data_IF_832939768188
#
_entry.id   IF_832939768188
#
_cell.length_a   1.000
_cell.length_b   1.000
_cell.length_c   1.000
_cell.angle_alpha   90.00
_cell.angle_beta   90.00
_cell.angle_gamma   90.00
#
_symmetry.space_group_name_H-M   'P 1'
#
loop_
_entity.id
_entity.type
_entity.pdbx_description
1 polymer ?
#
# COMPACT_ATOMS: atom_id res chain seq x y z
N UNK A 1 -27.05 15.38 24.44
CA UNK A 1 -27.79 13.95 23.46
C UNK A 1 -25.97 13.84 22.55
N UNK A 2 -25.10 13.14 22.42
CA UNK A 2 -24.17 13.17 21.40
C UNK A 2 -24.54 13.37 19.95
N UNK A 3 -24.13 14.00 18.93
CA UNK A 3 -24.85 14.02 17.56
C UNK A 3 -23.57 12.77 17.06
N UNK A 4 -24.89 11.55 16.13
CA UNK A 4 -23.64 10.56 15.88
C UNK A 4 -23.42 11.48 14.97
N UNK A 5 -22.06 10.96 15.22
CA UNK A 5 -20.36 11.32 13.31
C UNK A 5 -21.44 10.33 12.22
N UNK A 6 -21.77 11.47 11.55
CA UNK A 6 -22.09 10.77 10.10
C UNK A 6 -20.92 10.45 9.41
N UNK A 7 -21.04 9.04 9.60
CA UNK A 7 -20.17 8.03 8.78
C UNK A 7 -21.32 7.81 7.70
N UNK A 8 -22.19 8.39 7.13
CA UNK A 8 -22.23 8.26 6.26
C UNK A 8 -21.46 8.61 4.75
N UNK A 9 -20.58 9.24 4.85
CA UNK A 9 -19.49 9.17 4.01
C UNK A 9 -18.26 8.22 3.54
N UNK A 10 -18.36 7.35 4.46
CA UNK A 10 -17.47 5.77 4.88
C UNK A 10 -18.75 4.88 4.10
N UNK A 11 -19.03 5.19 3.13
CA UNK A 11 -19.82 4.18 2.27
C UNK A 11 -18.78 2.93 1.55
N UNK A 12 -18.55 2.07 3.20
CA UNK A 12 -17.63 1.59 2.92
C UNK A 12 -18.27 0.10 3.11
N UNK A 13 -18.71 -0.26 1.80
CA UNK A 13 -19.10 -1.69 1.83
C UNK A 13 -17.26 -2.27 1.61
N UNK A 14 -16.39 -2.23 2.39
CA UNK A 14 -15.18 -1.99 3.15
C UNK A 14 -14.41 -3.10 2.50
N UNK A 15 -14.61 -4.25 2.87
CA UNK A 15 -14.16 -5.74 2.30
C UNK A 15 -15.26 -6.54 1.79
N UNK A 16 -15.24 -6.57 0.23
CA UNK A 16 -16.57 -7.72 -0.70
C UNK A 16 -15.30 -8.96 -0.36
N UNK A 17 -16.12 -9.79 -0.52
CA UNK A 17 -15.45 -10.97 -1.05
C UNK A 17 -15.77 -10.93 -2.75
N UNK A 18 -14.69 -11.64 -3.16
CA UNK A 18 -14.32 -12.38 -4.99
C UNK A 18 -16.14 -12.74 -5.51
N UNK A 19 -16.39 -11.95 -6.68
CA UNK A 19 -18.03 -12.73 -6.91
C UNK A 19 -19.57 -11.39 -6.85
N UNK A 20 -19.09 -10.82 -5.16
CA UNK A 20 -20.42 -10.03 -4.86
C UNK A 20 -20.00 -8.66 -6.14
N UNK A 21 -19.07 -8.49 -6.48
CA UNK A 21 -18.66 -7.21 -7.31
C UNK A 21 -19.13 -7.06 -9.10
N UNK A 22 -19.81 -8.22 -9.20
CA UNK A 22 -19.97 -9.01 -10.42
C UNK A 22 -19.80 -8.70 -11.99
N UNK A 23 -18.20 -8.27 -11.72
CA UNK A 23 -17.44 -7.68 -13.06
C UNK A 23 -16.52 -8.97 -12.85
N UNK A 24 -15.56 -9.64 -12.28
CA UNK A 24 -14.55 -10.19 -12.36
C UNK A 24 -14.39 -11.65 -12.09
N UNK A 25 -14.05 -12.31 -12.63
CA UNK A 25 -13.63 -13.95 -12.41
C UNK A 25 -12.63 -13.80 -11.60
N UNK A 26 -12.57 -14.80 -10.21
CA UNK A 26 -11.84 -15.17 -9.54
C UNK A 26 -10.35 -15.74 -10.23
N UNK A 27 -9.59 -15.31 -11.17
CA UNK A 27 -8.80 -15.59 -11.55
C UNK A 27 -7.69 -15.02 -11.09
N UNK A 28 -6.16 -15.82 -10.60
CA UNK A 28 -5.02 -14.77 -9.78
C UNK A 28 -4.55 -14.48 -10.99
N UNK A 29 -3.92 -12.78 -11.23
CA UNK A 29 -3.34 -12.20 -12.10
C UNK A 29 -2.18 -11.10 -11.28
N UNK A 30 -1.40 -11.51 -9.98
CA UNK A 30 -1.02 -10.82 -8.84
C UNK A 30 0.08 -11.77 -8.60
N UNK A 31 1.18 -10.97 -8.60
CA UNK A 31 2.17 -12.22 -7.74
C UNK A 31 2.38 -10.48 -5.97
N UNK A 32 3.56 -11.16 -5.36
CA UNK A 32 3.69 -10.47 -4.44
C UNK A 32 4.83 -9.08 -5.10
N UNK A 33 4.64 -7.85 -4.74
CA UNK A 33 5.52 -6.75 -5.41
C UNK A 33 6.60 -7.00 -4.60
N UNK A 34 7.55 -7.86 -4.45
CA UNK A 34 8.69 -8.23 -4.50
C UNK A 34 9.54 -9.06 -5.19
N UNK A 35 10.83 -8.86 -5.34
CA UNK A 35 11.74 -10.31 -6.06
C UNK A 35 12.06 -10.75 -5.13
N UNK A 36 11.86 -12.03 -5.34
CA UNK A 36 13.23 -12.86 -4.02
C UNK A 36 14.07 -12.50 -3.77
N UNK A 37 15.47 -12.64 -4.94
CA UNK A 37 16.49 -12.55 -4.50
C UNK A 37 17.14 -11.10 -4.35
N UNK A 38 16.57 -9.88 -4.75
CA UNK A 38 16.74 -8.84 -4.23
C UNK A 38 16.52 -8.48 -2.72
N UNK A 39 15.44 -9.64 -1.82
CA UNK A 39 14.92 -9.59 -0.53
C UNK A 39 15.70 -9.91 0.01
N UNK A 40 16.24 -11.41 -0.34
CA UNK A 40 17.22 -12.05 0.26
C UNK A 40 18.17 -11.21 0.35
N UNK A 41 18.95 -10.37 -0.31
CA UNK A 41 20.00 -9.74 -1.17
C UNK A 41 20.09 -8.34 0.14
N UNK A 42 19.01 -7.68 0.05
CA UNK A 42 18.40 -6.97 0.99
C UNK A 42 18.34 -7.48 2.61
N UNK A 43 18.13 -8.69 2.96
CA UNK A 43 17.97 -9.44 4.48
C UNK A 43 19.37 -9.66 4.76
N UNK A 44 20.19 -10.00 4.04
CA UNK A 44 21.77 -10.12 4.26
C UNK A 44 22.72 -8.56 4.58
N UNK A 45 22.24 -7.70 3.91
CA UNK A 45 23.37 -6.17 4.24
C UNK A 45 22.16 -5.58 5.17
N UNK A 46 21.02 -5.74 5.20
CA UNK A 46 20.13 -4.58 5.88
C UNK A 46 20.74 -5.08 7.28
N UNK A 47 20.56 -3.73 8.19
CA UNK A 47 20.91 -3.64 9.96
C UNK A 47 19.56 -3.20 10.56
N UNK A 48 18.79 -3.40 9.82
CA UNK A 48 17.42 -2.77 10.81
C UNK A 48 17.40 -4.35 11.70
N UNK A 49 17.10 -3.26 13.01
CA UNK A 49 16.70 -4.04 14.13
C UNK A 49 15.16 -4.82 14.47
N UNK A 50 14.36 -4.12 13.62
CA UNK A 50 13.19 -4.70 13.18
C UNK A 50 13.08 -6.27 12.72
N UNK A 51 13.81 -6.48 11.62
CA UNK A 51 13.98 -7.14 10.94
C UNK A 51 14.45 -8.76 10.99
N UNK A 52 13.41 -10.20 11.26
CA UNK A 52 14.00 -10.93 11.82
C UNK A 52 14.74 -11.78 10.37
N UNK A 53 16.26 -11.72 10.41
CA UNK A 53 16.59 -12.63 9.67
C UNK A 53 16.47 -14.15 8.87
N UNK A 54 15.66 -14.33 9.82
CA UNK A 54 14.87 -15.68 9.42
C UNK A 54 13.44 -15.67 8.74
N UNK A 55 13.07 -15.03 8.36
CA UNK A 55 11.73 -14.66 7.59
C UNK A 55 12.02 -13.72 6.10
N UNK A 56 11.73 -14.32 5.08
CA UNK A 56 11.47 -13.91 3.69
C UNK A 56 10.80 -12.90 4.09
N UNK A 57 9.55 -12.28 4.71
CA UNK A 57 8.49 -11.42 4.79
C UNK A 57 7.56 -12.05 5.77
N UNK A 58 7.06 -11.49 6.29
CA UNK A 58 5.53 -11.72 7.37
C UNK A 58 4.91 -10.26 6.81
N UNK A 59 3.57 -10.47 7.51
CA UNK A 59 2.80 -9.91 7.40
C UNK A 59 2.28 -9.49 8.79
N UNK A 60 2.62 -7.98 8.77
CA UNK A 60 1.96 -7.12 9.73
C UNK A 60 1.16 -7.01 9.63
N UNK A 61 0.17 -6.25 8.94
CA UNK A 61 -1.69 -6.32 9.42
C UNK A 61 -2.32 -6.80 7.77
N UNK A 62 -3.53 -7.09 8.51
CA UNK A 62 -4.34 -8.14 7.37
C UNK A 62 -5.19 -7.03 6.94
N UNK A 63 -6.68 -6.84 6.34
CA UNK A 63 -7.23 -6.57 6.15
C UNK A 63 -8.02 -5.26 7.37
N UNK A 64 -7.71 -6.16 8.71
CA UNK A 64 -8.75 -5.76 9.82
C UNK A 64 -7.08 -5.58 10.55
N UNK A 65 -7.02 -4.11 11.08
CA UNK A 65 -5.68 -3.61 12.08
C UNK A 65 -5.64 -5.03 12.93
N UNK A 66 -4.84 -5.04 13.62
CA UNK A 66 -4.19 -5.69 15.28
C UNK A 66 -4.81 -5.13 16.10
N UNK A 67 -5.06 -5.33 17.10
CA UNK A 67 -4.93 -4.43 18.69
C UNK A 67 -3.86 -3.90 18.72
N UNK A 68 -2.90 -3.88 18.30
CA UNK A 68 -1.36 -2.94 18.39
C UNK A 68 -1.57 -1.91 17.94
N UNK A 69 -2.08 -2.00 16.76
CA UNK A 69 -2.07 -0.65 16.16
C UNK A 69 -3.35 0.18 15.80
N UNK A 70 -4.73 -0.66 16.18
CA UNK A 70 -5.72 0.06 16.66
C UNK A 70 -5.21 1.05 18.03
N UNK A 71 -4.59 0.67 19.31
CA UNK A 71 -4.40 1.56 19.94
C UNK A 71 -3.17 2.61 19.63
N UNK A 72 -2.47 2.85 18.75
CA UNK A 72 -1.70 3.29 18.36
C UNK A 72 -2.84 4.54 17.52
N UNK A 73 -2.97 4.21 16.30
CA UNK A 73 -4.06 5.47 15.72
C UNK A 73 -5.88 5.00 15.25
N UNK A 74 -6.24 3.94 16.09
CA UNK A 74 -7.18 3.91 16.85
C UNK A 74 -8.76 3.52 15.57
N UNK A 75 -7.81 2.69 14.62
CA UNK A 75 -8.26 2.79 13.61
C UNK A 75 -8.70 0.93 13.10
N UNK A 76 -9.74 0.61 12.92
CA UNK A 76 -10.20 -1.16 13.13
C UNK A 76 -10.01 -1.04 11.42
N UNK A 77 -10.54 -1.11 10.73
CA UNK A 77 -10.53 -1.36 8.98
C UNK A 77 -8.86 -0.55 8.52
N UNK A 78 -8.46 -1.43 8.13
CA UNK A 78 -6.95 -1.19 7.16
C UNK A 78 -7.16 -1.44 5.49
N UNK A 79 -7.88 -2.28 5.23
CA UNK A 79 -8.47 -2.71 3.94
C UNK A 79 -7.32 -3.35 2.78
N UNK A 80 -6.26 -3.51 3.93
CA UNK A 80 -4.85 -3.86 2.35
C UNK A 80 -4.23 -4.79 3.65
N UNK A 81 -3.15 -5.43 2.79
CA UNK A 81 -2.11 -6.19 3.41
C UNK A 81 -0.83 -5.53 3.56
N UNK A 82 0.02 -5.73 4.50
CA UNK A 82 1.65 -4.74 5.42
C UNK A 82 2.21 -5.66 5.13
N UNK A 83 3.20 -5.98 4.40
CA UNK A 83 4.27 -7.16 3.89
C UNK A 83 5.49 -6.12 4.61
N UNK A 84 5.73 -6.65 5.82
CA UNK A 84 7.11 -6.16 6.51
C UNK A 84 8.02 -6.81 5.99
N UNK A 85 8.89 -5.99 4.96
CA UNK A 85 9.80 -6.25 4.86
C UNK A 85 11.40 -5.28 5.26
N UNK A 86 12.50 -5.27 4.70
CA UNK A 86 13.87 -4.06 5.42
C UNK A 86 13.33 -3.14 4.42
N UNK A 87 13.32 -1.75 5.59
CA UNK A 87 14.11 -0.65 4.53
C UNK A 87 14.37 -0.81 3.25
N UNK A 88 14.51 -0.58 2.06
CA UNK A 88 15.16 -0.10 1.02
C UNK A 88 15.19 -1.52 0.20
N UNK A 89 14.25 -2.44 0.35
CA UNK A 89 14.19 -3.56 -0.24
C UNK A 89 13.10 -3.01 -1.53
N UNK A 90 13.74 -3.46 -2.80
CA UNK A 90 13.06 -2.65 -4.16
C UNK A 90 11.95 -3.58 -4.61
N UNK A 91 10.81 -2.44 -4.82
CA UNK A 91 9.39 -2.79 -5.03
C UNK A 91 9.10 -3.23 -6.34
N UNK A 92 8.06 -4.36 -6.54
CA UNK A 92 8.38 -4.79 -8.10
C UNK A 92 6.71 -4.46 -8.30
N UNK A 93 6.26 -4.36 -9.78
CA UNK A 93 4.88 -4.06 -9.81
C UNK A 93 4.45 -5.51 -10.09
N UNK A 94 3.57 -5.85 -9.21
CA UNK A 94 2.82 -7.43 -9.07
C UNK A 94 2.00 -7.80 -10.45
N UNK A 95 1.73 -6.80 -11.28
CA UNK A 95 1.08 -6.82 -12.53
C UNK A 95 1.41 -5.86 -13.50
N UNK A 96 1.43 -5.95 -15.30
CA UNK A 96 1.53 -4.83 -15.83
C UNK A 96 0.13 -3.93 -15.83
N UNK A 97 0.46 -2.79 -16.12
CA UNK A 97 -0.90 -1.85 -16.19
C UNK A 97 0.14 -0.31 -16.30
N UNK A 98 -1.14 0.46 -16.39
CA UNK A 98 -0.74 1.92 -16.17
C UNK A 98 -0.59 3.06 -14.31
N UNK A 99 0.59 3.00 -14.72
CA UNK A 99 1.13 3.33 -13.03
C UNK A 99 1.31 5.03 -13.04
N UNK A 100 0.65 5.46 -11.78
CA UNK A 100 0.54 7.13 -11.76
C UNK A 100 1.00 6.80 -10.00
N UNK A 101 1.90 7.97 -9.64
CA UNK A 101 2.72 8.22 -8.70
C UNK A 101 2.76 9.00 -7.97
N UNK A 102 2.10 8.95 -6.39
CA UNK A 102 2.05 10.41 -5.69
C UNK A 102 2.56 10.40 -4.07
N UNK A 103 2.12 11.03 -3.12
CA UNK A 103 2.28 11.49 -1.97
C UNK A 103 0.93 11.84 -1.20
N UNK A 104 0.70 11.11 -0.15
CA UNK A 104 -0.16 11.46 0.41
C UNK A 104 -0.15 11.19 2.15
N UNK A 105 -0.04 12.12 2.63
CA UNK A 105 -0.45 12.37 4.38
C UNK A 105 -1.20 13.01 5.13
N UNK A 106 -1.48 12.80 6.31
CA UNK A 106 -2.66 13.44 6.86
C UNK A 106 -2.31 13.76 8.27
N UNK A 107 -2.44 14.45 9.16
CA UNK A 107 -2.11 14.27 10.34
C UNK A 107 -3.42 13.87 11.13
N UNK A 108 -3.20 12.72 12.15
CA UNK A 108 -4.28 11.97 12.82
C UNK A 108 -4.68 13.16 13.94
N UNK A 109 -6.18 13.16 13.58
CA UNK A 109 -6.86 13.87 14.27
C UNK A 109 -8.16 13.24 15.23
N UNK A 110 -8.00 13.82 16.88
CA UNK A 110 -8.96 13.04 17.51
C UNK A 110 -10.59 13.71 17.21
N UNK A 111 -11.83 12.83 17.63
CA UNK A 111 -12.79 13.59 17.23
C UNK A 111 -13.19 14.93 17.83
N UNK A 112 -12.23 15.53 18.08
CA UNK A 112 -12.39 16.77 18.71
C UNK A 112 -11.80 18.34 18.28
N UNK A 113 -10.66 16.96 17.07
CA UNK A 113 -9.68 17.99 15.98
C UNK A 113 -8.58 18.10 16.42
N UNK A 114 -8.24 18.09 17.51
CA UNK A 114 -6.72 17.64 17.90
C UNK A 114 -5.98 16.75 17.56
N UNK A 115 -4.69 17.10 17.13
CA UNK A 115 -3.72 16.05 16.48
C UNK A 115 -3.39 14.86 17.68
N UNK A 116 -3.66 13.54 17.02
CA UNK A 116 -3.39 12.68 17.86
C UNK A 116 -1.69 12.28 18.06
N UNK A 117 -1.17 12.37 19.37
CA UNK A 117 0.23 11.75 19.65
C UNK A 117 0.75 10.53 20.31
N UNK A 118 1.52 10.37 19.90
CA UNK A 118 1.95 8.94 20.55
C UNK A 118 3.54 9.35 20.74
N UNK A 119 4.01 8.95 22.23
CA UNK A 119 5.21 9.55 23.53
C UNK A 119 5.49 11.07 23.18
N UNK A 120 3.91 12.11 23.00
CA UNK A 120 4.37 13.30 23.29
C UNK A 120 4.58 13.94 21.96
N UNK A 121 4.82 12.99 20.81
CA UNK A 121 5.11 13.55 19.34
C UNK A 121 3.54 13.49 18.75
N UNK A 122 3.56 14.14 17.66
CA UNK A 122 2.27 13.97 16.41
C UNK A 122 2.66 13.09 15.69
N UNK A 123 1.05 12.11 15.61
CA UNK A 123 1.68 10.92 14.55
C UNK A 123 0.59 11.38 13.10
N UNK A 124 0.81 11.28 11.97
CA UNK A 124 0.22 11.52 10.68
C UNK A 124 0.06 9.74 10.33
N UNK A 125 -1.03 9.94 9.43
CA UNK A 125 -1.12 8.42 8.96
C UNK A 125 -1.53 8.80 7.00
N UNK A 126 -1.19 7.69 6.43
CA UNK A 126 -1.65 8.12 4.90
C UNK A 126 -0.33 7.70 4.22
N UNK A 127 -0.16 7.14 2.96
CA UNK A 127 0.29 6.24 2.29
C UNK A 127 2.20 6.80 1.86
N UNK A 128 1.93 7.84 2.26
CA UNK A 128 3.62 8.22 1.80
C UNK A 128 3.38 8.56 0.40
N UNK A 129 4.37 8.28 -0.18
CA UNK A 129 5.12 7.91 -1.40
C UNK A 129 4.43 6.68 -1.86
N UNK A 130 3.25 6.57 -3.22
CA UNK A 130 2.37 5.89 -3.61
C UNK A 130 2.42 5.87 -4.74
N UNK A 131 2.41 4.09 -5.11
CA UNK A 131 2.06 4.46 -7.01
C UNK A 131 0.69 3.16 -6.97
N UNK A 132 0.07 4.19 -7.54
CA UNK A 132 -1.63 3.08 -7.85
C UNK A 132 -1.47 2.81 -9.38
N UNK A 133 -1.72 1.19 -9.81
CA UNK A 133 -1.03 0.79 -11.12
C UNK A 133 -2.75 0.52 -11.74
N UNK A 134 -3.23 0.97 -12.14
CA UNK A 134 -4.95 0.36 -13.52
C UNK A 134 -3.97 -1.25 -14.38
N UNK A 135 -4.93 -1.97 -14.01
CA UNK A 135 -4.60 -3.04 -14.94
C UNK A 135 -5.73 -3.47 -16.02
N UNK A 136 -5.71 -3.34 -16.78
CA UNK A 136 -6.61 -3.09 -18.03
C UNK A 136 -7.07 -4.11 -17.90
N UNK A 137 -6.63 -5.18 -18.12
CA UNK A 137 -7.23 -6.72 -18.18
C UNK A 137 -8.02 -6.96 -17.19
N UNK A 138 -8.12 -6.98 -16.09
CA UNK A 138 -9.20 -7.01 -14.96
C UNK A 138 -9.70 -5.30 -14.57
N UNK A 139 -9.93 -4.52 -14.82
CA UNK A 139 -10.82 -3.37 -14.92
C UNK A 139 -10.52 -3.17 -13.14
N UNK A 140 -9.06 -3.37 -12.92
CA UNK A 140 -8.89 -2.78 -10.86
C UNK A 140 -7.51 -2.10 -11.06
N UNK A 141 -7.52 -1.94 -9.79
CA UNK A 141 -6.51 -0.73 -9.21
C UNK A 141 -5.74 -1.54 -8.33
N UNK A 142 -4.43 -1.59 -8.22
CA UNK A 142 -3.58 -2.12 -7.20
C UNK A 142 -2.57 -1.14 -6.85
N UNK A 143 -2.77 -0.51 -5.24
CA UNK A 143 -1.83 0.41 -4.81
C UNK A 143 -0.81 -0.08 -3.98
N UNK A 144 0.35 0.18 -4.16
CA UNK A 144 1.72 0.19 -2.68
C UNK A 144 1.76 1.29 -2.86
N UNK A 145 1.94 1.27 -1.33
CA UNK A 145 2.39 2.55 -0.40
C UNK A 145 3.50 2.26 0.68
N UNK A 146 3.90 3.68 1.40
CA UNK A 146 5.17 3.35 2.30
C UNK A 146 6.50 3.37 1.61
N UNK A 147 6.35 3.70 -0.05
CA UNK A 147 7.62 3.83 -0.26
C UNK A 147 8.62 4.72 0.29
N UNK A 148 9.93 4.42 0.60
CA UNK A 148 11.09 5.67 0.86
C UNK A 148 11.45 6.55 -0.27
N UNK A 149 11.53 5.68 -1.90
CA UNK A 149 11.76 6.31 -2.96
C UNK A 149 11.02 5.79 -3.98
N UNK A 150 11.36 6.43 -5.67
CA UNK A 150 9.99 5.98 -6.49
C UNK A 150 11.51 5.81 -7.26
N UNK A 151 11.40 4.75 -8.73
CA UNK A 151 12.17 4.76 -9.47
C UNK A 151 12.38 5.57 -10.70
N UNK A 152 13.20 5.65 -11.34
CA UNK A 152 12.42 6.64 -12.48
C UNK A 152 12.10 6.13 -13.72
N UNK A 153 11.63 5.04 -13.42
CA UNK A 153 10.56 4.72 -14.65
C UNK A 153 8.97 5.00 -14.52
N UNK A 154 9.14 5.57 -12.97
CA UNK A 154 7.36 5.81 -12.80
C UNK A 154 7.39 7.77 -12.51
N UNK A 155 6.90 7.98 -13.05
CA UNK A 155 6.40 9.64 -13.05
C UNK A 155 5.83 9.98 -11.99
N UNK A 156 6.57 11.11 -11.17
CA UNK A 156 5.78 11.50 -9.80
C UNK A 156 4.81 12.68 -10.10
N UNK A 157 3.81 12.45 -9.73
CA UNK A 157 2.86 13.18 -9.64
C UNK A 157 2.64 14.57 -7.98
N UNK A 158 3.29 15.61 -8.18
CA UNK A 158 3.13 16.52 -7.44
C UNK A 158 1.72 16.43 -6.44
N UNK A 159 1.82 16.31 -4.88
CA UNK A 159 0.60 16.94 -4.16
C UNK A 159 0.62 18.39 -3.96
N UNK A 160 -0.58 18.31 -3.05
CA UNK A 160 -1.09 19.68 -3.07
C UNK A 160 -1.05 19.44 -1.55
N UNK A 161 -1.23 21.13 -0.74
CA UNK A 161 -0.81 21.37 0.58
C UNK A 161 -2.38 21.90 0.99
N UNK A 162 -2.87 21.00 1.38
CA UNK A 162 -4.12 21.50 2.25
C UNK A 162 -4.51 21.61 3.81
N UNK A 163 -4.88 22.07 4.42
CA UNK A 163 -4.46 21.87 6.05
C UNK A 163 -3.71 21.63 6.56
N UNK A 164 -2.52 21.34 5.91
CA UNK A 164 -1.61 20.82 7.09
C UNK A 164 -1.69 18.99 6.62
N UNK A 165 -2.32 19.16 5.43
CA UNK A 165 -2.17 17.73 4.99
C UNK A 165 -1.68 17.61 3.48
N UNK A 166 -1.47 16.53 2.99
CA UNK A 166 -0.70 16.48 1.73
C UNK A 166 -1.80 15.77 1.04
N UNK A 167 -2.31 15.92 0.00
CA UNK A 167 -3.49 15.79 -0.97
C UNK A 167 -2.66 15.11 -2.42
N UNK A 168 -2.95 13.99 -2.95
CA UNK A 168 -2.53 13.31 -3.47
C UNK A 168 -3.51 14.22 -5.10
N UNK A 169 -2.03 14.08 -5.81
CA UNK A 169 -3.06 14.97 -7.60
C UNK A 169 -3.43 13.54 -8.73
N UNK A 170 -4.16 13.53 -9.39
CA UNK A 170 -4.15 12.37 -11.07
C UNK A 170 -4.47 11.35 -10.33
N UNK A 171 -4.59 10.66 -8.85
CA UNK A 171 -4.95 9.58 -8.65
C UNK A 171 -6.42 8.79 -8.69
N UNK A 172 -7.12 10.01 -9.65
CA UNK A 172 -8.45 9.43 -10.10
C UNK A 172 -8.72 9.92 -11.68
N UNK A 173 -7.47 10.35 -12.46
CA UNK A 173 -7.72 10.56 -13.94
C UNK A 173 -8.27 9.82 -14.30
N UNK A 174 -9.53 9.74 -15.10
CA UNK A 174 -10.54 9.08 -16.25
C UNK A 174 -9.79 7.94 -17.04
N UNK A 175 -10.18 7.04 -17.05
CA UNK A 175 -9.81 4.90 -17.77
C UNK A 175 -8.89 5.72 -19.37
N UNK A 176 -9.97 6.58 -20.12
CA UNK A 176 -9.29 6.65 -21.69
C UNK A 176 -8.30 7.78 -21.68
N UNK A 177 -8.21 8.85 -20.41
CA UNK A 177 -6.95 9.60 -20.54
C UNK A 177 -5.42 8.63 -20.03
N UNK A 178 -5.91 8.38 -19.21
CA UNK A 178 -4.78 7.10 -18.35
C UNK A 178 -4.49 6.39 -19.47
N UNK A 179 -4.71 5.60 -20.30
CA UNK A 179 -4.56 4.46 -20.97
C UNK A 179 -4.10 5.19 -22.25
N UNK A 180 -4.21 6.78 -22.60
CA UNK A 180 -3.75 7.30 -24.09
C UNK A 180 -2.91 7.24 -24.19
N UNK A 181 -1.87 7.01 -23.64
CA UNK A 181 -0.29 7.32 -23.44
C UNK A 181 -0.12 9.11 -23.39
N UNK A 182 -0.50 9.50 -23.49
CA UNK A 182 -0.38 11.23 -23.52
C UNK A 182 -0.06 12.04 -22.53
N UNK A 183 -0.37 11.55 -21.61
CA UNK A 183 -0.19 12.19 -19.80
C UNK A 183 1.12 11.53 -19.15
N UNK A 184 1.92 12.77 -18.89
CA UNK A 184 3.55 12.81 -18.69
C UNK A 184 3.30 12.19 -17.39
N UNK A 185 2.68 12.36 -16.26
CA UNK A 185 2.56 11.84 -15.02
C UNK A 185 2.15 9.97 -14.80
N UNK A 186 1.85 9.62 -16.06
CA UNK A 186 1.33 7.94 -15.96
C UNK A 186 2.92 7.17 -16.74
N UNK A 187 3.16 6.31 -16.25
CA UNK A 187 3.77 5.63 -16.73
C UNK A 187 3.07 4.17 -16.93
N UNK A 188 3.53 3.48 -18.02
CA UNK A 188 3.35 1.95 -18.05
C UNK A 188 3.95 1.19 -17.77
N UNK A 189 4.12 -0.06 -17.14
CA UNK A 189 4.69 -0.65 -16.16
C UNK A 189 4.66 -2.15 -16.55
N UNK A 190 5.43 -3.13 -16.74
CA UNK A 190 5.67 -4.49 -16.91
C UNK A 190 5.52 -5.22 -15.53
N UNK A 191 5.16 -6.47 -15.87
CA UNK A 191 5.09 -7.11 -14.00
C UNK A 191 6.57 -7.44 -14.43
N UNK A 192 7.06 -7.29 -12.94
CA UNK A 192 8.33 -7.42 -12.25
C UNK A 192 9.53 -6.40 -12.47
N UNK A 193 8.71 -5.09 -12.97
CA UNK A 193 9.34 -4.02 -13.63
C UNK A 193 9.42 -3.14 -11.31
N UNK A 194 10.98 -2.76 -10.90
CA UNK A 194 10.96 -2.06 -10.02
C UNK A 194 10.59 -0.68 -10.17
N UNK A 195 9.52 -0.31 -9.32
CA UNK A 195 8.66 0.57 -9.00
C UNK A 195 9.56 1.81 -8.12
N UNK A 196 10.26 1.32 -7.22
CA UNK A 196 10.43 2.05 -5.91
C UNK A 196 11.10 1.00 -4.78
N UNK A 197 11.36 1.74 -3.09
CA UNK A 197 11.90 0.77 -2.24
C UNK A 197 10.99 0.86 -1.25
N UNK A 198 11.15 0.29 -0.59
CA UNK A 198 10.61 -0.05 0.72
C UNK A 198 10.41 1.48 1.74
N UNK A 199 10.22 1.80 2.81
CA UNK A 199 10.30 2.28 3.98
C UNK A 199 8.85 2.90 4.75
N UNK A 200 8.99 3.77 4.87
CA UNK A 200 7.36 4.20 5.67
C UNK A 200 6.51 4.97 5.68
N UNK A 201 7.14 5.94 4.29
CA UNK A 201 6.66 7.06 4.20
C UNK A 201 5.27 7.47 4.73
N UNK A 202 5.02 8.58 4.96
CA UNK A 202 3.66 9.32 5.32
C UNK A 202 3.07 8.42 6.41
N UNK A 203 3.61 7.66 7.56
CA UNK A 203 3.61 7.40 8.95
C UNK A 203 4.74 8.71 9.63
N UNK A 204 4.47 9.60 9.55
CA UNK A 204 5.13 10.51 9.99
C UNK A 204 4.94 10.44 11.89
N UNK A 205 6.41 10.74 12.47
CA UNK A 205 6.61 10.72 13.69
C UNK A 205 7.31 11.90 14.60
N UNK A 206 6.27 13.36 14.46
CA UNK A 206 7.21 14.66 14.75
C UNK A 206 7.48 15.51 13.60
N UNK A 207 7.80 14.97 12.55
CA UNK A 207 8.49 16.16 11.54
C UNK A 207 7.72 15.77 10.20
N UNK A 208 8.03 16.36 8.93
CA UNK A 208 7.46 16.17 7.35
C UNK A 208 8.65 15.16 6.93
N UNK A 209 8.26 14.14 6.33
CA UNK A 209 8.66 13.52 5.33
C UNK A 209 8.33 13.42 4.32
N UNK A 210 7.97 14.68 3.38
CA UNK A 210 7.72 15.26 2.41
C UNK A 210 8.29 16.68 2.43
N UNK A 211 9.07 16.91 1.26
CA UNK A 211 9.66 18.99 1.16
C UNK A 211 8.67 19.20 0.71
N UNK A 212 8.23 20.71 0.87
CA UNK A 212 7.46 21.25 -0.10
C UNK A 212 8.03 21.41 -1.13
N UNK A 213 7.70 21.55 -2.22
CA UNK A 213 7.69 21.76 -3.68
C UNK A 213 9.00 20.63 -4.35
N UNK A 214 9.28 19.55 -4.10
CA UNK A 214 9.95 18.76 -4.66
C UNK A 214 9.29 18.08 -5.79
N UNK A 215 9.86 18.46 -6.76
CA UNK A 215 9.75 17.41 -8.08
C UNK A 215 9.47 16.19 -8.62
N UNK A 216 10.14 15.50 -7.33
CA UNK A 216 10.53 14.34 -6.64
C UNK A 216 10.25 13.53 -5.82
N UNK A 217 10.15 12.46 -5.12
CA UNK A 217 10.59 12.00 -4.22
C UNK A 217 11.89 12.21 -3.31
N UNK A 218 12.04 12.59 -2.63
CA UNK A 218 13.37 12.74 -1.73
C UNK A 218 13.73 11.23 -0.80
N UNK A 219 14.43 10.39 -0.87
CA UNK A 219 14.72 9.62 -0.45
C UNK A 219 15.54 9.72 1.37
N UNK A 220 14.00 9.15 2.11
CA UNK A 220 13.66 9.26 3.39
C UNK A 220 14.86 8.51 4.17
N UNK A 221 15.85 9.27 4.91
CA UNK A 221 16.83 8.77 5.85
C UNK A 221 16.35 7.99 6.82
N UNK A 222 16.05 7.05 7.40
CA UNK A 222 15.89 5.80 8.43
C UNK A 222 16.72 6.15 9.72
N UNK A 223 17.87 6.98 9.69
CA UNK A 223 18.89 7.24 10.87
C UNK A 223 18.16 8.51 11.50
N UNK A 224 17.48 9.55 10.47
CA UNK A 224 16.90 10.65 10.79
C UNK A 224 15.52 11.21 10.99
N UNK A 225 14.66 10.33 10.12
CA UNK A 225 13.72 10.45 9.93
C UNK A 225 13.02 8.97 10.93
N UNK A 226 12.42 8.40 11.98
CA UNK A 226 12.01 7.27 12.33
C UNK A 226 10.39 7.60 11.96
N UNK A 227 9.98 6.41 12.02
CA UNK A 227 8.13 6.09 11.86
C UNK A 227 8.17 5.50 13.64
N UNK A 228 6.38 5.24 13.86
CA UNK A 228 6.06 4.89 14.88
C UNK A 228 5.87 3.96 14.27
N UNK A 229 5.90 3.39 13.14
CA UNK A 229 5.77 1.67 12.65
C UNK A 229 6.90 1.29 11.74
N UNK A 230 6.83 0.14 11.52
CA UNK A 230 7.99 -0.64 10.86
C UNK A 230 7.99 -0.23 9.35
N UNK A 231 8.90 -0.34 8.64
CA UNK A 231 9.14 -0.41 7.14
C UNK A 231 8.25 -1.43 6.87
N UNK A 232 7.71 -1.06 5.92
CA UNK A 232 6.43 -2.12 5.03
C UNK A 232 6.18 -1.86 3.73
N UNK A 233 5.38 -2.51 3.23
CA UNK A 233 4.96 -2.26 1.41
C UNK A 233 3.54 -2.49 2.47
N UNK A 234 2.42 -1.43 2.08
CA UNK A 234 1.08 -1.57 2.07
C UNK A 234 0.78 -2.00 0.14
N UNK A 235 -0.32 -3.06 0.54
CA UNK A 235 -0.89 -3.37 -0.73
C UNK A 235 -2.26 -3.07 -0.43
N UNK A 236 -2.85 -2.89 -1.16
CA UNK A 236 -4.81 -2.58 -1.90
C UNK A 236 -4.87 -2.76 -3.28
N UNK A 237 -6.20 -3.20 -3.42
CA UNK A 237 -6.54 -3.99 -4.87
C UNK A 237 -8.06 -3.57 -4.52
N UNK A 238 -8.43 -2.94 -5.49
CA UNK A 238 -9.81 -1.97 -5.39
C UNK A 238 -10.28 -1.57 -6.88
N UNK A 239 -11.41 -1.34 -7.03
CA UNK A 239 -12.15 -0.37 -8.07
C UNK A 239 -11.93 0.71 -7.95
N UNK A 240 -11.69 1.77 -9.02
CA UNK A 240 -11.65 3.38 -8.81
C UNK A 240 -12.80 3.93 -9.23
N UNK A 241 -14.17 4.25 -8.39
CA UNK A 241 -15.24 4.76 -9.25
C UNK A 241 -14.47 6.18 -10.35
N UNK A 242 -15.32 6.12 -11.13
CA UNK A 242 -14.71 7.23 -12.18
C UNK A 242 -15.24 8.67 -11.94
N UNK A 243 -16.85 8.87 -11.18
CA UNK A 243 -17.16 10.08 -10.94
C UNK A 243 -17.15 10.19 -9.77
N UNK A 244 -16.62 9.91 -8.59
CA UNK A 244 -16.55 10.34 -7.57
C UNK A 244 -14.69 9.86 -6.93
N UNK A 245 -14.32 9.79 -7.51
CA UNK A 245 -13.04 8.96 -6.84
C UNK A 245 -12.62 7.56 -6.01
N UNK A 246 -14.09 7.18 -5.09
CA UNK A 246 -13.78 6.37 -4.33
C UNK A 246 -13.11 5.24 -4.68
N UNK A 247 -12.33 4.41 -3.64
CA UNK A 247 -11.93 3.10 -4.04
C UNK A 247 -13.47 1.98 -3.56
N UNK A 248 -14.02 1.70 -4.37
CA UNK A 248 -15.05 0.62 -3.82
C UNK A 248 -15.51 0.32 -5.03
N UNK A 249 -15.51 -1.24 -4.98
CA UNK A 249 -14.81 -2.64 -3.50
C UNK A 249 -13.76 -2.63 -3.41
N UNK A 250 -13.56 -3.01 -2.63
CA UNK A 250 -12.04 -3.77 -2.43
C UNK A 250 -12.01 -4.85 -2.31
N UNK A 251 -10.82 -5.88 -2.38
CA UNK A 251 -10.36 -6.81 -2.07
C UNK A 251 -9.32 -7.17 -1.61
N UNK A 252 -9.76 -8.29 -0.70
CA UNK A 252 -8.31 -8.88 -0.03
C UNK A 252 -7.47 -9.49 -0.90
N UNK A 253 -6.03 -9.48 -2.07
CA UNK A 253 -5.40 -10.04 -2.74
C UNK A 253 -5.14 -11.81 -1.87
N UNK A 254 -5.37 -12.17 -0.84
CA UNK A 254 -5.11 -13.57 -0.50
C UNK A 254 -6.81 -13.87 0.00
N UNK A 255 -8.24 -13.27 -0.32
CA UNK A 255 -9.30 -13.73 -0.06
C UNK A 255 -9.57 -14.09 1.41
N UNK A 256 -8.58 -13.58 2.32
CA UNK A 256 -8.64 -13.67 3.61
C UNK A 256 -8.98 -11.95 4.76
N UNK A 257 -10.53 -12.05 4.94
CA UNK A 257 -11.14 -10.29 5.32
C UNK A 257 -10.64 -10.68 6.92
N UNK A 258 -9.20 -10.57 7.51
CA UNK A 258 -9.27 -10.73 8.79
C UNK A 258 -7.48 -10.15 9.39
N UNK A 259 -7.46 -10.20 10.33
CA UNK A 259 -6.16 -9.66 11.04
C UNK A 259 -4.91 -10.54 10.71
N UNK A 260 -4.02 -9.79 10.94
CA UNK A 260 -2.36 -10.65 10.38
C UNK A 260 -2.45 -12.07 10.56
N UNK A 261 -2.84 -12.84 11.73
CA UNK A 261 -2.58 -13.70 11.90
C UNK A 261 -3.35 -14.83 11.14
N UNK A 262 -3.95 -15.01 10.34
CA UNK A 262 -4.91 -15.83 9.79
C UNK A 262 -4.14 -15.86 8.24
N UNK A 263 -3.32 -15.28 7.75
CA UNK A 263 -2.97 -14.66 6.68
C UNK A 263 -1.54 -16.59 6.35
N UNK A 264 -1.14 -16.98 5.34
CA UNK A 264 -0.25 -18.05 4.93
C UNK A 264 0.90 -17.06 4.80
N UNK A 265 2.70 -17.41 5.51
CA UNK A 265 3.71 -16.67 5.10
C UNK A 265 4.58 -17.86 5.18
N UNK A 266 6.12 -17.75 4.75
CA UNK A 266 6.92 -19.00 4.59
C UNK A 266 6.78 -19.87 5.93
N UNK A 267 7.17 -18.76 7.45
CA UNK A 267 6.98 -18.98 8.42
C UNK A 267 5.38 -20.01 8.97
N UNK A 268 4.84 -19.63 8.23
CA UNK A 268 3.29 -19.95 8.70
C UNK A 268 2.38 -20.61 7.66
N UNK A 269 2.46 -22.19 8.09
CA UNK A 269 1.97 -22.98 6.80
C UNK A 269 -0.11 -22.59 7.36
N UNK A 270 -0.80 -21.83 6.87
CA UNK A 270 -2.09 -21.78 6.55
C UNK A 270 -2.20 -21.60 4.62
N UNK A 271 -3.76 -22.03 4.97
CA UNK A 271 -4.28 -21.65 3.34
C UNK A 271 -4.97 -20.49 3.15
N UNK A 272 -4.84 -20.34 1.91
CA UNK A 272 -5.34 -19.05 1.23
C UNK A 272 -7.09 -18.79 1.62
N UNK A 273 -7.19 -17.87 1.17
CA UNK A 273 -8.80 -18.16 0.62
C UNK A 273 -9.28 -18.75 -0.08
N UNK A 274 -10.45 -18.96 -0.92
CA UNK A 274 -10.89 -19.76 -1.67
C UNK A 274 -10.71 -19.19 -3.14
N UNK A 275 -10.64 -17.81 -3.41
CA UNK A 275 -10.34 -17.20 -4.35
C UNK A 275 -9.04 -16.07 -4.36
N UNK A 276 -8.16 -16.35 -4.28
CA UNK A 276 -6.64 -16.11 -4.12
C UNK A 276 -6.73 -14.89 -5.37
N UNK A 277 -6.30 -13.70 -5.20
CA UNK A 277 -5.88 -13.11 -6.70
C UNK A 277 -4.21 -13.47 -7.50
N UNK A 278 -3.79 -14.32 -6.17
CA UNK A 278 -1.93 -14.19 -6.09
C UNK A 278 -2.06 -15.46 -7.26
N UNK A 279 -0.69 -15.70 -7.78
CA UNK A 279 0.20 -16.97 -8.41
C UNK A 279 0.46 -17.53 -6.86
N UNK A 280 0.15 -18.99 -7.12
CA UNK A 280 0.79 -19.53 -6.04
C UNK A 280 1.54 -20.48 -6.91
N UNK A 281 3.14 -20.59 -5.75
CA UNK A 281 3.85 -21.64 -6.05
C UNK A 281 3.61 -22.84 -5.48
N UNK A 282 4.45 -24.08 -5.65
CA UNK A 282 4.40 -25.52 -5.61
C UNK A 282 4.36 -25.59 -4.24
N UNK A 283 4.34 -24.48 -2.71
CA UNK A 283 3.56 -25.23 -1.60
C UNK A 283 2.88 -23.94 -1.30
N UNK A 284 1.99 -23.71 -1.84
CA UNK A 284 0.64 -22.84 -1.99
C UNK A 284 0.90 -21.62 -1.64
N UNK A 285 1.87 -21.07 -1.35
CA UNK A 285 2.37 -19.45 -1.40
C UNK A 285 2.81 -18.69 -2.36
N UNK A 286 2.74 -17.44 -2.08
CA UNK A 286 2.30 -16.49 -3.68
C UNK A 286 3.67 -16.43 -4.40
N UNK A 287 3.55 -16.48 -5.35
CA UNK A 287 4.76 -16.06 -6.63
C UNK A 287 5.71 -14.79 -5.95
N UNK A 288 6.77 -14.76 -6.15
CA UNK A 288 7.41 -13.47 -5.76
C UNK A 288 7.40 -13.04 -7.63
N UNK A 289 7.24 -11.31 -7.84
CA UNK A 289 7.60 -10.53 -9.44
C UNK A 289 8.75 -11.36 -9.84
N UNK A 290 9.42 -12.37 -9.58
CA UNK A 290 10.51 -12.54 -10.45
C UNK A 290 9.96 -13.84 -10.99
N UNK A 291 9.11 -14.66 -10.48
CA UNK A 291 8.91 -15.75 -10.66
C UNK A 291 8.09 -15.81 -11.74
N UNK A 292 8.42 -17.11 -13.09
CA UNK A 292 7.60 -17.62 -14.22
C UNK A 292 6.01 -17.65 -13.77
N UNK A 293 4.86 -16.82 -14.18
CA UNK A 293 3.75 -17.17 -13.92
C UNK A 293 3.22 -18.26 -15.06
#
# INVERSE_FOLDING_TARGET
MPRIENWSQYRHDALHHLGLDGHIDAIPYLTLPLRKQELLDTIRYNRDPHFNKRRLYDITEGTIYSQAEQRIHGKRIHAAIDYHVPYGTPVAAPACGYAVASYQSAWLREPDGSIRTLEGRPIAFGLGYYIQIYVPEVDRYIQLGHLSDLSDVVHFSKPVLEDRDWIPTHYATPLDELTSGKLDFVSYVNHGDILGQVGYSGLRWGYDDYTLGAEQPVVIDPEVHVSYDEPHVHVEEFYRNQLTGAKTPRRCIYDIYLSKDRYPTPTRVRQMGSEPLLYLDSNELPKFADDHI
#
